data_IF_840530759593
#
_entry.id   IF_840530759593
#
_cell.length_a   1.000
_cell.length_b   1.000
_cell.length_c   1.000
_cell.angle_alpha   90.00
_cell.angle_beta   90.00
_cell.angle_gamma   90.00
#
_symmetry.space_group_name_H-M   'P 1'
#
loop_
_entity.id
_entity.type
_entity.pdbx_description
1 polymer ?
#
# COMPACT_ATOMS: atom_id res chain seq x y z
N UNK A 1 -24.40 0.00 15.42
CA UNK A 1 -23.51 0.01 14.26
C UNK A 1 -21.72 -0.91 14.95
N UNK A 2 -21.61 -1.80 14.51
CA UNK A 2 -20.24 -2.63 15.02
C UNK A 2 -19.05 -1.68 14.05
N UNK A 3 -18.23 -1.60 15.19
CA UNK A 3 -16.87 -0.66 14.69
C UNK A 3 -15.79 -1.09 14.05
N UNK A 4 -15.86 -0.39 12.84
CA UNK A 4 -14.74 -1.00 11.84
C UNK A 4 -13.48 -0.65 12.52
N UNK A 5 -12.81 -1.96 12.58
CA UNK A 5 -11.38 -1.95 13.13
C UNK A 5 -10.52 -1.93 12.28
N UNK A 6 -9.57 -0.76 11.94
CA UNK A 6 -8.44 -0.79 11.03
C UNK A 6 -7.33 -2.15 12.03
N UNK A 7 -6.58 -2.62 11.20
CA UNK A 7 -5.87 -3.77 11.40
C UNK A 7 -4.43 -3.17 10.93
N UNK A 8 -3.86 -2.46 12.47
CA UNK A 8 -2.17 -1.79 11.85
C UNK A 8 -1.35 -3.27 11.70
N UNK A 9 -0.43 -3.25 10.71
CA UNK A 9 0.53 -4.47 10.17
C UNK A 9 1.77 -4.22 10.52
N UNK A 10 2.47 -4.25 11.07
CA UNK A 10 3.92 -4.18 11.29
C UNK A 10 4.65 -5.33 11.15
N UNK A 11 5.90 -5.48 11.21
CA UNK A 11 6.68 -6.75 10.86
C UNK A 11 6.37 -7.70 11.83
N UNK A 12 6.33 -7.55 12.95
CA UNK A 12 6.14 -8.60 14.36
C UNK A 12 4.75 -9.17 13.91
N UNK A 13 3.81 -8.99 13.34
CA UNK A 13 2.33 -8.85 13.06
C UNK A 13 1.91 -9.65 11.99
N UNK A 14 2.98 -9.10 11.12
CA UNK A 14 2.88 -9.85 9.39
C UNK A 14 2.14 -11.06 8.98
N UNK A 15 2.97 -12.27 9.48
CA UNK A 15 2.56 -13.47 9.57
C UNK A 15 0.95 -13.74 9.75
N UNK A 16 1.06 -13.43 11.11
CA UNK A 16 -0.21 -13.53 11.82
C UNK A 16 -1.59 -13.14 11.07
N UNK A 17 -1.49 -11.84 10.36
CA UNK A 17 -2.64 -11.17 9.77
C UNK A 17 -2.64 -11.82 8.66
N UNK A 18 -1.47 -12.37 7.57
CA UNK A 18 -1.67 -13.06 6.46
C UNK A 18 -2.28 -14.52 6.50
N UNK A 19 -2.07 -14.93 7.77
CA UNK A 19 -3.39 -16.02 8.09
C UNK A 19 -4.51 -16.05 8.27
N UNK A 20 -4.80 -14.25 8.65
CA UNK A 20 -6.03 -14.52 8.40
C UNK A 20 -7.04 -13.97 7.36
N UNK A 21 -6.14 -13.34 6.41
CA UNK A 21 -6.04 -12.79 5.41
C UNK A 21 -6.52 -14.15 4.39
N UNK A 22 -5.63 -15.42 4.69
CA UNK A 22 -6.00 -16.76 4.15
C UNK A 22 -7.24 -16.95 4.50
N UNK A 23 -7.89 -17.04 5.62
CA UNK A 23 -9.01 -18.05 6.06
C UNK A 23 -10.44 -17.14 5.51
N UNK A 24 -10.35 -15.90 5.65
CA UNK A 24 -11.34 -15.25 4.85
C UNK A 24 -11.16 -14.63 3.26
N UNK A 25 -10.07 -14.95 2.61
CA UNK A 25 -10.61 -15.03 1.27
C UNK A 25 -11.19 -15.86 0.28
N UNK A 26 -12.16 -16.88 1.10
CA UNK A 26 -12.91 -18.27 0.21
C UNK A 26 -14.38 -17.38 0.43
N UNK A 27 -14.60 -16.61 1.15
CA UNK A 27 -15.80 -15.77 1.50
C UNK A 27 -15.58 -14.16 1.70
N UNK A 28 -15.08 -13.69 0.82
CA UNK A 28 -14.59 -12.34 0.76
C UNK A 28 -14.32 -11.72 -1.12
N UNK A 29 -15.23 -11.96 -1.56
CA UNK A 29 -14.61 -11.57 -3.24
C UNK A 29 -13.72 -10.65 -3.42
N UNK A 30 -14.46 -9.42 -2.85
CA UNK A 30 -14.06 -7.63 -3.26
C UNK A 30 -12.74 -7.56 -2.35
N UNK A 31 -12.00 -6.85 -3.23
CA UNK A 31 -10.42 -6.57 -2.36
C UNK A 31 -10.60 -5.33 -2.98
N UNK A 32 -10.58 -4.33 -1.95
CA UNK A 32 -9.98 -2.82 -2.15
C UNK A 32 -8.87 -2.74 -1.92
N UNK A 33 -7.97 -1.53 -2.55
CA UNK A 33 -6.67 -1.53 -1.94
C UNK A 33 -6.50 0.02 -2.50
N UNK A 34 -5.25 0.55 -1.51
CA UNK A 34 -4.74 2.11 -1.85
C UNK A 34 -3.56 2.28 -1.29
N UNK A 35 -2.42 2.80 -1.64
CA UNK A 35 -1.11 3.33 -1.49
C UNK A 35 -0.74 4.70 -0.92
N UNK A 36 0.16 4.50 0.54
CA UNK A 36 0.92 5.55 0.58
C UNK A 36 2.35 5.77 0.45
N UNK A 37 2.75 6.63 -0.52
CA UNK A 37 4.40 6.42 -1.32
C UNK A 37 4.89 8.31 -0.74
N UNK A 38 6.35 8.50 -1.08
CA UNK A 38 6.50 9.98 -0.98
C UNK A 38 6.44 11.18 -1.93
N UNK A 39 5.27 10.75 -3.26
CA UNK A 39 5.24 11.37 -3.56
C UNK A 39 5.83 11.14 -4.98
N UNK A 40 5.51 12.79 -5.72
CA UNK A 40 6.43 12.74 -7.03
C UNK A 40 7.44 13.41 -6.87
N UNK A 41 8.54 12.67 -6.93
CA UNK A 41 10.30 13.36 -7.42
C UNK A 41 10.66 14.52 -8.50
N UNK A 42 9.77 13.07 -9.76
CA UNK A 42 10.25 13.86 -11.14
C UNK A 42 8.45 14.42 -11.66
N UNK A 43 8.39 15.38 -11.42
CA UNK A 43 6.97 15.86 -11.74
C UNK A 43 7.14 16.63 -13.28
N UNK A 44 6.06 16.02 -13.91
CA UNK A 44 5.74 16.30 -15.47
C UNK A 44 5.48 18.22 -15.32
N UNK A 45 5.85 18.78 -16.06
CA UNK A 45 5.92 20.20 -16.28
C UNK A 45 4.17 20.40 -17.06
N UNK A 46 3.62 19.36 -17.99
CA UNK A 46 2.22 19.01 -18.67
C UNK A 46 1.59 17.91 -18.05
N UNK A 47 0.42 18.06 -17.25
CA UNK A 47 -0.23 16.50 -17.28
C UNK A 47 -0.77 16.14 -18.15
N UNK A 48 -1.12 17.00 -19.51
CA UNK A 48 -1.58 16.58 -20.87
C UNK A 48 -0.90 15.68 -21.66
N UNK A 49 0.00 15.04 -21.27
CA UNK A 49 0.77 14.03 -21.83
C UNK A 49 -0.05 12.75 -22.35
N UNK A 50 0.59 12.59 -23.97
CA UNK A 50 0.07 11.35 -24.38
C UNK A 50 -0.07 9.92 -22.85
N UNK A 51 -0.59 8.94 -23.15
CA UNK A 51 -0.68 7.86 -22.09
C UNK A 51 0.57 7.03 -22.10
N UNK A 52 1.45 6.77 -23.00
CA UNK A 52 2.91 6.64 -23.00
C UNK A 52 3.75 7.14 -22.15
N UNK A 53 3.65 8.66 -22.70
CA UNK A 53 4.68 9.46 -21.82
C UNK A 53 4.06 9.76 -19.90
N UNK A 54 3.17 9.54 -20.11
CA UNK A 54 2.19 9.11 -18.62
C UNK A 54 2.86 8.21 -17.88
N UNK A 55 2.62 7.34 -18.44
CA UNK A 55 2.92 5.78 -18.27
C UNK A 55 4.60 5.65 -17.58
N UNK A 56 5.58 6.03 -18.74
CA UNK A 56 6.94 6.38 -18.52
C UNK A 56 7.60 7.37 -16.96
N UNK A 57 6.30 8.11 -16.95
CA UNK A 57 6.53 9.47 -15.81
C UNK A 57 6.05 8.98 -14.47
N UNK A 58 5.11 8.18 -14.78
CA UNK A 58 4.43 7.01 -13.51
C UNK A 58 5.86 6.04 -12.69
N UNK A 59 6.08 5.17 -13.75
CA UNK A 59 6.91 4.51 -14.02
C UNK A 59 8.49 4.79 -13.15
N UNK A 60 8.83 5.79 -13.43
CA UNK A 60 10.17 6.78 -13.58
C UNK A 60 10.01 6.99 -12.01
N UNK A 61 8.88 7.34 -11.05
CA UNK A 61 8.42 7.90 -10.12
C UNK A 61 8.76 6.32 -9.32
N UNK A 62 7.59 5.30 -9.49
CA UNK A 62 7.42 4.58 -8.76
C UNK A 62 8.96 3.69 -8.67
N UNK A 63 9.94 3.60 -9.71
CA UNK A 63 11.07 2.97 -9.57
C UNK A 63 12.15 4.02 -8.80
N UNK A 64 11.96 5.38 -8.35
CA UNK A 64 13.42 6.17 -7.89
C UNK A 64 12.43 6.36 -5.98
N UNK A 65 11.28 5.94 -6.13
CA UNK A 65 10.81 5.97 -4.27
C UNK A 65 10.66 4.45 -3.81
N UNK A 66 10.19 4.38 -2.46
CA UNK A 66 9.73 3.63 -1.68
C UNK A 66 8.48 3.73 -1.33
N UNK A 67 7.38 2.64 -1.41
CA UNK A 67 6.43 2.52 -0.34
C UNK A 67 6.23 2.84 0.97
N UNK A 68 5.09 3.50 1.26
CA UNK A 68 5.11 3.85 2.72
C UNK A 68 3.73 2.87 3.38
N UNK A 69 2.73 2.84 2.67
CA UNK A 69 1.78 2.05 3.02
C UNK A 69 1.07 1.66 2.16
N UNK A 70 0.35 0.55 2.41
CA UNK A 70 -0.80 -0.04 1.23
C UNK A 70 -1.87 -0.55 2.83
N UNK A 71 -3.00 0.22 2.36
CA UNK A 71 -4.12 -0.18 2.77
C UNK A 71 -4.95 -1.84 1.79
N UNK A 72 -5.07 -2.50 2.45
CA UNK A 72 -6.15 -3.50 1.92
C UNK A 72 -7.15 -3.63 2.76
N UNK A 73 -8.80 -3.72 2.12
CA UNK A 73 -10.03 -4.13 2.42
C UNK A 73 -10.08 -5.08 1.71
N UNK A 74 -11.01 -6.39 2.52
CA UNK A 74 -11.78 -7.57 1.87
C UNK A 74 -13.14 -7.89 2.42
N UNK A 75 -13.85 -7.48 1.51
CA UNK A 75 -15.76 -7.28 1.91
C UNK A 75 -16.25 -8.14 0.78
N UNK A 76 -17.31 -8.45 1.80
CA UNK A 76 -18.40 -9.46 1.32
C UNK A 76 -19.99 -8.10 1.59
N UNK A 77 -21.10 -8.92 0.95
CA UNK A 77 -22.05 -8.37 1.34
C UNK A 77 -22.35 -7.92 2.70
N UNK A 78 -21.72 -8.56 3.38
CA UNK A 78 -21.88 -8.46 5.29
C UNK A 78 -21.00 -8.13 6.04
N UNK A 79 -19.75 -8.04 5.49
CA UNK A 79 -18.35 -7.93 6.33
C UNK A 79 -17.66 -7.49 5.46
N UNK A 80 -16.65 -6.49 5.87
CA UNK A 80 -15.56 -5.75 6.07
C UNK A 80 -14.51 -6.32 6.88
N UNK A 81 -13.20 -6.61 6.45
CA UNK A 81 -12.07 -6.80 7.30
C UNK A 81 -10.80 -5.67 6.46
N UNK A 82 -10.06 -4.63 7.31
CA UNK A 82 -9.27 -3.44 7.18
C UNK A 82 -8.25 -3.81 7.53
N UNK A 83 -7.15 -3.84 6.52
CA UNK A 83 -5.85 -3.78 7.04
C UNK A 83 -4.93 -2.52 6.52
N UNK A 84 -3.89 -2.08 7.68
CA UNK A 84 -3.44 -0.89 7.10
C UNK A 84 -1.75 -1.55 7.30
N UNK A 85 -0.77 -1.96 5.91
CA UNK A 85 0.45 -1.97 5.93
C UNK A 85 1.40 -1.53 6.06
N UNK A 86 2.62 -1.44 6.71
CA UNK A 86 3.28 -0.34 7.38
C UNK A 86 4.43 -0.68 6.97
N UNK A 87 5.54 -0.24 5.84
CA UNK A 87 6.76 -0.71 5.18
C UNK A 87 7.94 0.06 5.98
N UNK A 88 9.16 -0.44 5.72
CA UNK A 88 10.18 0.45 6.45
C UNK A 88 11.12 0.71 4.95
N UNK A 89 11.07 0.79 3.71
CA UNK A 89 11.64 0.62 2.77
C UNK A 89 11.86 2.14 2.87
N UNK A 90 10.95 2.88 3.01
CA UNK A 90 10.85 4.20 2.92
C UNK A 90 11.67 4.72 4.31
N UNK A 91 12.86 5.32 4.27
CA UNK A 91 13.30 5.93 5.26
C UNK A 91 14.35 7.45 5.07
N UNK A 92 13.52 8.53 5.83
CA UNK A 92 14.09 9.51 5.74
C UNK A 92 15.48 9.95 6.19
N UNK A 93 16.22 9.32 7.17
CA UNK A 93 17.21 9.19 7.75
C UNK A 93 18.33 9.09 6.57
N UNK A 94 18.28 7.95 5.49
CA UNK A 94 18.73 7.87 5.03
C UNK A 94 19.29 8.31 3.20
N UNK A 95 18.19 9.02 3.40
CA UNK A 95 18.23 10.11 2.25
C UNK A 95 17.31 9.92 0.87
N UNK A 96 16.62 8.84 1.05
CA UNK A 96 15.64 8.59 0.42
C UNK A 96 14.63 9.47 -0.30
N UNK A 97 14.53 9.75 -1.46
CA UNK A 97 14.08 10.15 -2.41
C UNK A 97 12.65 10.64 -2.24
N UNK A 98 12.38 11.99 -2.24
CA UNK A 98 10.67 12.44 -1.56
C UNK A 98 10.13 13.81 -2.41
N UNK A 99 8.91 13.96 -2.30
CA UNK A 99 8.73 15.36 -2.16
C UNK A 99 8.36 16.15 -0.81
N UNK A 100 9.20 16.98 -0.37
CA UNK A 100 8.59 17.73 0.59
C UNK A 100 7.34 17.97 1.47
N UNK A 101 6.45 18.52 0.40
CA UNK A 101 4.91 18.98 0.26
C UNK A 101 4.42 17.32 0.84
N UNK A 102 4.45 16.42 0.06
CA UNK A 102 4.10 14.86 0.43
C UNK A 102 4.48 14.38 1.93
N UNK A 103 5.33 14.51 2.26
CA UNK A 103 5.90 14.36 3.47
C UNK A 103 5.34 14.94 4.24
N UNK A 104 5.06 16.37 4.09
CA UNK A 104 4.54 17.45 5.18
C UNK A 104 2.67 16.66 4.94
N UNK A 105 2.63 16.93 4.19
CA UNK A 105 1.20 15.98 4.52
C UNK A 105 1.26 14.25 5.08
N UNK A 106 1.44 13.34 4.88
CA UNK A 106 1.73 12.33 5.38
C UNK A 106 1.95 12.55 6.86
N UNK A 107 3.20 12.90 7.33
CA UNK A 107 2.95 13.56 8.88
C UNK A 107 1.69 14.13 9.49
N UNK A 108 0.85 14.82 8.56
CA UNK A 108 -0.07 15.80 9.21
C UNK A 108 -1.01 14.62 9.00
N UNK A 109 -1.39 13.47 8.65
CA UNK A 109 -2.36 12.19 8.35
C UNK A 109 -2.06 11.37 9.31
N UNK A 110 -1.01 10.94 10.25
CA UNK A 110 -0.38 10.93 11.45
C UNK A 110 0.01 9.50 10.81
N UNK A 111 1.23 9.41 10.13
CA UNK A 111 2.16 8.19 9.25
C UNK A 111 3.49 9.04 10.09
N UNK A 112 4.18 8.19 11.16
CA UNK A 112 5.20 8.11 11.82
C UNK A 112 6.46 7.34 11.52
N UNK A 113 7.52 8.22 10.35
CA UNK A 113 8.03 7.82 9.29
C UNK A 113 9.90 7.02 10.48
N UNK A 114 9.44 7.57 12.00
CA UNK A 114 10.81 6.64 12.40
C UNK A 114 10.09 5.32 12.99
N UNK A 115 9.15 5.60 13.34
CA UNK A 115 8.40 4.07 13.51
C UNK A 115 8.22 2.98 12.18
N UNK A 116 8.06 3.87 10.77
CA UNK A 116 7.96 2.73 9.78
C UNK A 116 9.54 2.28 9.44
N UNK A 117 10.70 3.05 9.76
CA UNK A 117 12.14 2.84 9.29
C UNK A 117 12.64 1.63 10.61
N UNK A 118 12.25 1.81 11.89
CA UNK A 118 12.16 0.87 13.12
C UNK A 118 11.43 -0.57 12.69
N UNK A 119 10.21 -0.09 12.81
CA UNK A 119 9.04 -1.40 13.02
C UNK A 119 8.64 -2.05 11.37
N UNK A 120 8.51 -1.53 10.52
CA UNK A 120 7.94 -1.93 9.51
C UNK A 120 8.26 -3.06 9.08
N UNK A 121 7.40 -3.38 8.15
CA UNK A 121 7.20 -4.44 7.15
C UNK A 121 8.53 -4.08 5.92
N UNK A 122 9.63 -5.27 5.61
CA UNK A 122 10.35 -5.32 4.51
C UNK A 122 9.09 -5.75 3.12
N UNK A 123 9.24 -4.45 2.22
CA UNK A 123 8.27 -4.85 1.18
C UNK A 123 8.60 -6.54 0.26
N UNK A 124 9.52 -6.97 0.26
CA UNK A 124 9.73 -8.22 -0.36
C UNK A 124 9.51 -9.35 0.73
N UNK A 125 9.17 -9.32 1.89
CA UNK A 125 8.49 -10.46 3.07
C UNK A 125 6.86 -10.60 2.54
N UNK A 126 6.14 -8.85 2.58
CA UNK A 126 5.26 -9.12 2.46
C UNK A 126 4.60 -9.00 0.81
N UNK A 127 5.43 -8.98 -0.43
CA UNK A 127 5.24 -9.59 -1.47
C UNK A 127 5.12 -11.30 -1.21
N UNK A 128 6.47 -11.81 -0.89
CA UNK A 128 6.46 -13.49 -0.55
C UNK A 128 4.88 -13.71 -0.13
N UNK A 129 4.53 -13.01 1.16
CA UNK A 129 3.16 -13.40 1.96
C UNK A 129 1.68 -13.22 0.88
N UNK A 130 2.15 -12.29 -0.19
CA UNK A 130 1.01 -12.03 -1.19
C UNK A 130 0.92 -12.74 -1.48
N UNK A 131 2.17 -13.94 -2.62
CA UNK A 131 2.26 -14.77 -3.50
C UNK A 131 1.52 -15.67 -3.10
N UNK A 132 2.09 -16.16 -1.80
CA UNK A 132 1.79 -17.77 -1.04
C UNK A 132 -0.35 -17.41 -0.45
N UNK A 133 -0.51 -16.13 -0.41
CA UNK A 133 -2.00 -15.87 -0.03
C UNK A 133 -3.18 -16.60 -0.65
N UNK A 134 -2.86 -16.66 -1.66
CA UNK A 134 -3.82 -16.89 -2.65
C UNK A 134 -5.00 -15.91 -2.82
N UNK A 135 -4.67 -14.49 -2.70
CA UNK A 135 -5.18 -13.32 -3.05
C UNK A 135 -4.92 -12.48 -4.54
N UNK A 136 -3.70 -13.18 -4.76
CA UNK A 136 -3.17 -12.68 -6.47
C UNK A 136 -3.22 -13.79 -7.11
N UNK A 137 -3.53 -13.78 -8.45
CA UNK A 137 -3.67 -14.58 -9.46
C UNK A 137 -4.49 -15.90 -9.22
N UNK A 138 -5.52 -14.86 -8.79
CA UNK A 138 -6.58 -16.36 -8.10
C UNK A 138 -8.08 -15.11 -9.03
N UNK A 139 -8.83 -15.71 -9.87
CA UNK A 139 -9.91 -14.76 -10.41
C UNK A 139 -10.90 -15.24 -9.99
N UNK A 140 -11.29 -15.13 -8.57
CA UNK A 140 -12.63 -15.27 -7.89
C UNK A 140 -12.63 -14.34 -6.92
N UNK A 141 -11.56 -12.97 -7.14
CA UNK A 141 -11.12 -12.22 -6.82
C UNK A 141 -11.53 -11.21 -7.36
N UNK A 142 -12.31 -9.75 -7.02
CA UNK A 142 -12.32 -8.68 -7.75
C UNK A 142 -11.63 -7.71 -7.29
N UNK A 143 -10.62 -7.20 -8.21
CA UNK A 143 -9.58 -5.54 -7.35
C UNK A 143 -10.56 -4.49 -7.63
N UNK A 144 -10.58 -3.59 -6.35
CA UNK A 144 -11.22 -2.36 -6.64
C UNK A 144 -10.41 -1.36 -6.33
N UNK A 145 -10.17 -0.05 -6.79
CA UNK A 145 -9.23 0.75 -6.44
C UNK A 145 -9.76 1.98 -7.23
N UNK A 146 -9.24 3.08 -6.99
CA UNK A 146 -9.76 4.43 -7.20
C UNK A 146 -8.35 5.26 -7.63
N UNK A 147 -8.44 5.68 -8.67
CA UNK A 147 -7.26 6.44 -9.40
C UNK A 147 -6.13 5.59 -9.94
N UNK A 148 -6.28 4.29 -9.68
CA UNK A 148 -4.79 3.32 -9.32
C UNK A 148 -3.31 3.30 -10.20
N UNK A 149 -3.17 4.65 -10.97
CA UNK A 149 -2.18 4.76 -11.67
C UNK A 149 -1.16 4.61 -11.02
N UNK A 150 -0.69 4.98 -9.98
CA UNK A 150 0.39 4.80 -9.20
C UNK A 150 0.47 3.44 -8.06
N UNK A 151 -0.58 2.83 -7.91
CA UNK A 151 -1.73 2.03 -6.45
C UNK A 151 -0.88 0.36 -7.20
#
# INVERSE_FOLDING_TARGET
MEMIKVRKVWSNNLVQEFNYIKKLLPHHPFVSFDTEFPGTVYPLQNPHVPPAELYESVKRNVNATNIIQIGITLSNEKTHHVWEFNFNDFDLSRGDLHSPESIKLLRSQGIDFDKNAKDGIASQEFVYLMLCSGLLRNNKHIWIGFHIGYD
#
